data_IF_141349719827
#
_entry.id   IF_141349719827
#
_cell.length_a   1.000
_cell.length_b   1.000
_cell.length_c   1.000
_cell.angle_alpha   90.00
_cell.angle_beta   90.00
_cell.angle_gamma   90.00
#
_symmetry.space_group_name_H-M   'P 1'
#
loop_
_entity.id
_entity.type
_entity.pdbx_description
1 polymer ?
#
# COMPACT_ATOMS: atom_id res chain seq x y z
N UNK A 1 17.37 6.08 -26.80
CA UNK A 1 17.03 5.03 -26.53
C UNK A 1 16.66 4.75 -25.07
N UNK A 2 15.48 3.92 -24.70
CA UNK A 2 14.92 3.58 -23.49
C UNK A 2 15.22 2.55 -22.75
N UNK A 3 16.66 3.38 -21.47
CA UNK A 3 16.95 2.31 -20.65
C UNK A 3 16.04 1.64 -19.89
N UNK A 4 16.01 0.13 -20.09
CA UNK A 4 14.86 -0.74 -18.97
C UNK A 4 15.52 -0.45 -17.62
N UNK A 5 14.36 0.25 -16.93
CA UNK A 5 14.32 0.24 -15.49
C UNK A 5 15.02 -1.29 -14.92
N UNK A 6 16.61 -1.05 -14.34
CA UNK A 6 17.33 -2.21 -13.84
C UNK A 6 16.75 -1.96 -12.07
N UNK A 7 17.30 -3.13 -11.43
CA UNK A 7 16.93 -2.89 -10.13
C UNK A 7 17.31 -1.76 -9.40
N UNK A 8 18.24 -1.78 -9.50
CA UNK A 8 19.40 -0.72 -9.49
C UNK A 8 19.00 1.05 -9.54
N UNK A 9 17.81 0.67 -10.76
CA UNK A 9 17.31 2.35 -11.14
C UNK A 9 16.20 3.16 -9.95
N UNK A 10 15.74 2.53 -9.33
CA UNK A 10 14.90 2.59 -8.34
C UNK A 10 16.30 3.47 -7.14
N UNK A 11 16.72 2.89 -7.44
CA UNK A 11 18.18 3.03 -6.08
C UNK A 11 18.91 4.79 -6.14
N UNK A 12 19.08 4.75 -8.13
CA UNK A 12 19.59 5.86 -8.18
C UNK A 12 18.92 7.39 -7.96
N UNK A 13 17.40 7.09 -7.75
CA UNK A 13 16.45 8.15 -7.53
C UNK A 13 15.56 8.06 -6.31
N UNK A 14 15.79 7.67 -5.02
CA UNK A 14 15.87 8.37 -3.72
C UNK A 14 17.05 9.51 -3.33
N UNK A 15 17.11 9.85 -4.82
CA UNK A 15 18.36 10.94 -4.92
C UNK A 15 17.72 12.52 -4.06
N UNK A 16 16.51 12.52 -3.54
CA UNK A 16 15.79 13.61 -3.05
C UNK A 16 16.08 13.61 -1.74
N UNK A 17 17.79 12.85 -1.20
CA UNK A 17 18.79 12.75 0.23
C UNK A 17 17.36 12.65 1.41
N UNK A 18 16.96 13.40 2.13
CA UNK A 18 17.17 13.05 3.61
C UNK A 18 15.60 13.74 3.59
N UNK A 19 15.14 13.61 2.22
CA UNK A 19 13.79 14.47 2.33
C UNK A 19 12.80 13.61 1.36
N UNK A 20 13.02 12.56 0.91
CA UNK A 20 12.75 11.93 -0.54
C UNK A 20 11.03 11.52 -0.30
N UNK A 21 11.05 11.45 1.04
CA UNK A 21 9.43 10.45 1.24
C UNK A 21 8.24 11.81 1.24
N UNK A 22 9.18 13.06 1.90
CA UNK A 22 8.34 14.62 1.96
C UNK A 22 8.30 14.98 0.20
N UNK A 23 9.37 14.66 -0.32
CA UNK A 23 9.19 15.13 -1.48
C UNK A 23 8.40 14.45 -2.60
N UNK A 24 8.21 12.86 -2.72
CA UNK A 24 6.92 12.24 -2.75
C UNK A 24 5.73 12.44 -2.42
N UNK A 25 5.73 12.90 -1.25
CA UNK A 25 4.08 12.98 -0.35
C UNK A 25 4.02 14.76 -1.68
N UNK A 26 4.39 15.19 -1.42
CA UNK A 26 4.33 16.91 -2.49
C UNK A 26 4.00 16.74 -3.98
N UNK A 27 5.22 15.95 -4.40
CA UNK A 27 4.59 15.50 -5.53
C UNK A 27 3.48 14.86 -5.99
N UNK A 28 3.35 13.91 -5.07
CA UNK A 28 1.99 13.30 -5.40
C UNK A 28 0.46 13.98 -4.73
N UNK A 29 0.50 14.91 -4.27
CA UNK A 29 -0.29 16.27 -3.78
C UNK A 29 -0.22 16.98 -5.10
N UNK A 30 0.83 17.46 -5.62
CA UNK A 30 0.81 18.29 -6.53
C UNK A 30 0.19 17.96 -7.91
N UNK A 31 0.69 16.75 -8.00
CA UNK A 31 0.22 15.74 -9.16
C UNK A 31 -0.80 15.80 -9.34
N UNK A 32 -2.00 15.17 -8.22
CA UNK A 32 -3.53 15.15 -8.02
C UNK A 32 -3.95 16.32 -7.76
N UNK A 33 -3.45 17.64 -8.08
CA UNK A 33 -3.75 19.22 -7.97
C UNK A 33 -4.90 18.97 -6.87
N UNK A 34 -4.56 18.66 -5.71
CA UNK A 34 -5.45 18.44 -4.29
C UNK A 34 -6.81 17.70 -4.65
N UNK A 35 -6.92 17.03 -5.60
CA UNK A 35 -8.38 16.60 -5.85
C UNK A 35 -8.02 15.02 -5.72
N UNK A 36 -9.48 14.38 -5.08
CA UNK A 36 -9.10 12.97 -4.86
C UNK A 36 -10.10 11.88 -6.00
N UNK A 37 -9.78 12.57 -7.18
CA UNK A 37 -9.88 12.03 -8.50
C UNK A 37 -8.89 11.32 -9.10
N UNK A 38 -9.25 10.60 -10.29
CA UNK A 38 -8.20 9.37 -10.77
C UNK A 38 -7.78 10.95 -12.18
N UNK A 39 -6.37 10.30 -12.37
CA UNK A 39 -5.68 11.68 -12.89
C UNK A 39 -4.71 10.52 -14.53
N UNK A 40 -4.88 11.34 -15.47
CA UNK A 40 -3.87 10.62 -16.33
C UNK A 40 -2.66 10.86 -16.08
N UNK A 41 -1.34 9.81 -16.44
CA UNK A 41 -0.38 9.49 -15.93
C UNK A 41 0.62 11.37 -17.03
N UNK A 42 0.09 11.47 -17.87
CA UNK A 42 0.26 12.83 -18.68
C UNK A 42 0.31 13.73 -17.73
N UNK A 43 -1.25 13.76 -17.29
CA UNK A 43 -1.32 15.27 -16.39
C UNK A 43 -0.77 15.20 -14.78
N UNK A 44 -0.33 14.04 -14.83
CA UNK A 44 0.22 14.20 -13.41
C UNK A 44 1.63 14.51 -13.13
N UNK A 45 2.30 13.64 -14.45
CA UNK A 45 3.49 13.63 -14.94
C UNK A 45 3.82 15.93 -14.49
N UNK A 46 2.70 16.38 -15.66
CA UNK A 46 2.98 17.96 -15.60
C UNK A 46 2.87 18.80 -14.45
N UNK A 47 2.16 18.02 -13.57
CA UNK A 47 1.80 18.48 -12.44
C UNK A 47 2.49 18.16 -10.92
N UNK A 48 3.14 17.55 -10.93
CA UNK A 48 4.25 16.89 -9.97
C UNK A 48 5.15 17.79 -9.27
N UNK A 49 5.49 18.91 -10.24
CA UNK A 49 6.99 19.34 -9.68
C UNK A 49 8.31 18.87 -10.22
N UNK A 50 8.54 17.85 -10.88
CA UNK A 50 9.84 17.26 -10.45
C UNK A 50 10.59 17.07 -12.31
N UNK A 51 10.89 17.95 -11.78
CA UNK A 51 12.12 18.60 -12.86
C UNK A 51 12.96 18.09 -13.72
N UNK A 52 12.91 17.16 -13.39
CA UNK A 52 14.32 15.64 -14.35
C UNK A 52 12.95 14.99 -14.39
N UNK A 53 12.77 14.71 -16.02
CA UNK A 53 12.02 13.69 -16.50
C UNK A 53 12.16 12.24 -16.30
N UNK A 54 13.43 11.78 -16.39
CA UNK A 54 14.06 10.45 -15.87
C UNK A 54 13.12 9.83 -13.99
N UNK A 55 13.03 11.22 -13.65
CA UNK A 55 12.88 10.70 -12.09
C UNK A 55 10.95 10.70 -11.62
N UNK A 56 10.13 12.00 -12.79
CA UNK A 56 8.84 11.78 -12.49
C UNK A 56 8.29 10.37 -12.74
N UNK A 57 9.05 9.34 -13.65
CA UNK A 57 8.62 8.18 -13.69
C UNK A 57 8.32 7.06 -12.33
N UNK A 58 9.02 7.53 -11.47
CA UNK A 58 9.37 6.73 -10.20
C UNK A 58 7.84 6.82 -9.35
N UNK A 59 7.17 7.86 -8.81
CA UNK A 59 6.29 7.72 -7.83
C UNK A 59 5.38 7.29 -9.19
N UNK A 60 5.51 7.13 -9.88
CA UNK A 60 3.91 6.86 -11.15
C UNK A 60 4.48 4.56 -11.35
N UNK A 61 5.73 4.88 -11.24
CA UNK A 61 6.04 3.01 -11.47
C UNK A 61 5.72 2.32 -10.08
N UNK A 62 6.45 3.04 -9.02
CA UNK A 62 7.03 2.17 -7.73
C UNK A 62 5.65 2.47 -6.93
N UNK A 63 4.96 3.71 -6.71
CA UNK A 63 4.65 4.22 -5.46
C UNK A 63 2.76 4.61 -6.27
N UNK A 64 2.45 4.94 -7.19
CA UNK A 64 1.36 4.87 -7.53
C UNK A 64 0.26 3.30 -8.62
N UNK A 65 -0.80 3.62 -7.98
CA UNK A 65 -1.84 2.26 -8.84
C UNK A 65 -2.10 2.87 -10.20
N UNK A 66 -1.48 2.27 -11.37
CA UNK A 66 -1.90 2.78 -12.60
C UNK A 66 -3.36 1.52 -12.88
N UNK A 67 -4.28 2.07 -12.98
CA UNK A 67 -5.43 1.15 -14.12
C UNK A 67 -5.65 1.91 -15.27
N UNK A 68 -4.87 1.19 -16.48
CA UNK A 68 -5.17 1.18 -18.04
C UNK A 68 -4.84 2.61 -18.61
N UNK A 69 -3.59 3.77 -17.81
CA UNK A 69 -3.30 4.64 -18.29
C UNK A 69 -3.98 5.81 -16.97
N UNK A 70 -4.52 5.80 -16.08
CA UNK A 70 -5.52 6.44 -14.84
C UNK A 70 -4.41 5.91 -13.94
N UNK A 71 -3.90 6.73 -12.90
CA UNK A 71 -3.30 7.15 -11.74
C UNK A 71 -4.64 7.04 -10.50
N UNK A 72 -4.76 6.04 -10.14
CA UNK A 72 -5.91 5.86 -9.27
C UNK A 72 -6.07 6.12 -7.89
N UNK A 73 -7.25 6.96 -7.25
CA UNK A 73 -6.87 7.69 -5.80
C UNK A 73 -7.00 6.34 -4.82
N UNK A 74 -6.02 5.77 -4.22
CA UNK A 74 -6.06 4.74 -2.87
C UNK A 74 -5.35 5.63 -1.80
N UNK A 75 -5.14 4.84 -0.44
CA UNK A 75 -4.77 5.59 0.64
C UNK A 75 -3.73 5.99 0.66
N UNK A 76 -2.52 5.70 -0.06
CA UNK A 76 -1.80 6.45 -0.25
C UNK A 76 -1.74 8.10 -0.71
N UNK A 77 -2.45 7.93 -2.14
CA UNK A 77 -2.73 9.09 -2.67
C UNK A 77 -4.09 10.00 -1.39
N UNK A 78 -4.59 9.17 -1.14
CA UNK A 78 -5.41 9.88 0.18
C UNK A 78 -4.58 11.04 0.97
N UNK A 79 -3.49 10.55 1.79
CA UNK A 79 -2.80 10.56 2.87
C UNK A 79 -2.12 12.20 2.06
N UNK A 80 -1.69 11.80 1.42
CA UNK A 80 -0.90 12.75 0.45
C UNK A 80 -1.52 14.22 0.09
N UNK A 81 -2.62 13.91 -0.69
CA UNK A 81 -3.74 14.82 -1.00
C UNK A 81 -4.13 15.86 0.49
N UNK A 82 -5.04 14.71 1.62
CA UNK A 82 -5.68 15.19 2.47
C UNK A 82 -4.75 15.90 3.89
N UNK A 83 -3.66 15.05 3.94
CA UNK A 83 -3.15 15.01 5.50
C UNK A 83 -1.80 15.67 4.87
N UNK A 84 -1.14 16.72 6.20
CA UNK A 84 0.28 16.81 6.23
C UNK A 84 1.15 15.53 6.20
N UNK A 85 2.49 15.47 5.64
CA UNK A 85 3.22 14.72 5.68
C UNK A 85 3.98 14.21 7.59
N UNK A 86 3.90 13.10 6.78
CA UNK A 86 4.09 12.32 8.55
C UNK A 86 4.45 10.82 8.47
N UNK A 87 5.08 10.54 9.48
CA UNK A 87 5.32 8.66 9.53
C UNK A 87 4.86 7.87 9.14
N UNK A 88 3.44 8.14 9.19
CA UNK A 88 2.41 7.16 8.48
C UNK A 88 2.60 7.30 6.81
N UNK A 89 2.49 8.30 6.51
CA UNK A 89 2.71 8.00 5.12
C UNK A 89 3.85 7.51 4.80
N UNK A 90 4.92 7.97 5.36
CA UNK A 90 6.57 7.08 4.79
C UNK A 90 5.74 5.62 5.02
N UNK A 91 5.82 5.43 6.13
CA UNK A 91 5.51 3.72 6.12
C UNK A 91 4.01 3.09 5.18
N UNK A 92 3.25 3.99 4.48
CA UNK A 92 2.63 3.70 3.52
C UNK A 92 3.05 3.59 2.11
N UNK A 93 4.36 4.36 1.87
CA UNK A 93 4.85 4.53 0.83
C UNK A 93 5.82 3.73 0.80
N UNK A 94 6.03 2.79 1.79
CA UNK A 94 7.46 1.73 1.64
C UNK A 94 6.03 0.61 1.72
N UNK A 95 5.27 0.44 2.13
CA UNK A 95 3.96 -0.43 1.75
C UNK A 95 3.67 -0.60 0.03
N UNK A 96 3.47 0.28 -0.37
CA UNK A 96 2.82 0.69 -1.77
C UNK A 96 4.52 0.04 -2.50
N UNK A 97 5.43 0.71 -2.40
CA UNK A 97 6.76 0.00 -2.67
C UNK A 97 6.65 -1.49 -3.19
N UNK A 98 6.85 -1.50 -1.70
CA UNK A 98 6.92 -3.57 -1.42
C UNK A 98 5.69 -4.27 -2.45
N UNK A 99 4.59 -3.64 -2.56
CA UNK A 99 3.58 -4.38 -3.65
C UNK A 99 3.87 -3.76 -4.76
N UNK A 100 4.54 -3.37 -5.42
CA UNK A 100 5.27 -2.59 -7.09
C UNK A 100 4.47 -3.37 -8.05
N UNK A 101 3.52 -3.71 -8.67
CA UNK A 101 3.91 -4.31 -9.54
C UNK A 101 4.53 -3.93 -11.17
N UNK A 102 4.84 -2.91 -10.90
CA UNK A 102 5.51 -2.73 -12.46
C UNK A 102 5.80 -3.37 -13.30
N UNK A 103 4.97 -2.97 -14.08
CA UNK A 103 5.87 -4.23 -15.43
C UNK A 103 4.35 -4.71 -16.68
N UNK A 104 3.97 -3.88 -17.60
CA UNK A 104 4.46 -4.19 -19.14
C UNK A 104 6.01 -3.53 -19.51
N UNK A 105 6.97 -4.87 -19.22
CA UNK A 105 8.53 -4.24 -19.82
C UNK A 105 8.26 -3.32 -20.91
N UNK A 106 9.50 -2.64 -21.04
CA UNK A 106 10.32 -2.09 -22.58
C UNK A 106 10.72 -3.72 -22.46
N UNK A 107 10.66 -3.90 -24.28
CA UNK A 107 10.89 -5.23 -24.63
C UNK A 107 12.38 -5.83 -24.53
N UNK A 108 13.40 -4.96 -23.28
CA UNK A 108 14.04 -5.77 -22.66
C UNK A 108 14.40 -5.29 -21.54
N UNK A 109 13.98 -6.74 -19.65
CA UNK A 109 14.37 -6.12 -18.86
C UNK A 109 13.56 -7.18 -18.18
N UNK A 110 13.75 -7.29 -16.58
CA UNK A 110 12.78 -8.14 -15.71
C UNK A 110 11.27 -7.75 -15.82
N UNK A 111 10.67 -8.62 -15.90
CA UNK A 111 9.58 -8.69 -15.58
C UNK A 111 8.64 -7.43 -14.93
N UNK A 112 9.28 -7.64 -13.34
CA UNK A 112 9.07 -7.10 -12.43
C UNK A 112 10.09 -6.23 -11.31
N UNK A 113 10.57 -5.48 -12.07
CA UNK A 113 12.16 -4.38 -11.53
C UNK A 113 12.06 -4.57 -10.07
N UNK A 114 10.91 -4.58 -9.34
CA UNK A 114 10.96 -4.31 -7.81
C UNK A 114 10.39 -5.90 -6.75
N UNK A 115 10.13 -6.69 -8.14
CA UNK A 115 9.70 -8.08 -7.54
C UNK A 115 10.32 -8.59 -5.70
N UNK A 116 11.69 -8.33 -6.01
CA UNK A 116 12.74 -8.67 -5.22
C UNK A 116 12.14 -7.73 -3.29
N UNK A 117 11.72 -6.85 -3.59
CA UNK A 117 11.65 -6.37 -2.53
C UNK A 117 9.93 -6.98 -2.04
N UNK A 118 9.39 -6.96 -2.66
CA UNK A 118 8.27 -7.77 -2.19
C UNK A 118 8.61 -9.48 -1.26
N UNK A 119 9.61 -10.23 -2.69
CA UNK A 119 9.95 -11.59 -1.63
C UNK A 119 11.02 -11.29 -0.57
N UNK A 120 11.77 -10.27 -0.31
CA UNK A 120 12.53 -9.50 0.59
C UNK A 120 11.56 -9.69 1.85
N UNK A 121 10.29 -9.02 2.04
CA UNK A 121 9.35 -8.99 2.67
C UNK A 121 8.78 -10.41 3.60
N UNK A 122 8.55 -11.19 2.23
CA UNK A 122 8.07 -12.67 2.62
C UNK A 122 8.71 -13.36 3.07
N UNK A 123 10.10 -13.28 2.39
CA UNK A 123 11.30 -14.64 3.08
C UNK A 123 12.19 -14.08 3.48
N UNK A 124 12.46 -13.01 3.91
CA UNK A 124 13.47 -12.93 4.84
C UNK A 124 13.08 -11.84 6.02
N UNK A 125 12.39 -10.93 5.31
CA UNK A 125 11.99 -10.16 6.95
C UNK A 125 10.67 -10.41 7.97
N UNK A 126 9.83 -11.50 7.23
CA UNK A 126 8.21 -11.73 7.69
C UNK A 126 8.65 -13.36 8.06
N UNK A 127 9.02 -13.39 9.87
CA UNK A 127 9.57 -14.75 9.91
C UNK A 127 8.31 -14.99 11.48
N UNK A 128 7.50 -16.26 11.32
CA UNK A 128 7.13 -16.59 12.48
C UNK A 128 6.34 -15.33 12.98
N UNK A 129 5.55 -15.32 12.11
CA UNK A 129 4.49 -13.99 12.38
C UNK A 129 4.54 -12.57 12.78
N UNK A 130 6.20 -12.21 12.36
CA UNK A 130 6.81 -11.16 12.76
C UNK A 130 7.51 -10.64 11.44
N UNK A 131 7.94 -9.37 11.87
CA UNK A 131 9.01 -8.53 11.02
C UNK A 131 9.85 -8.16 11.89
N UNK A 132 11.34 -9.39 11.45
CA UNK A 132 12.72 -10.00 12.44
C UNK A 132 13.45 -8.41 11.89
N UNK A 133 13.85 -7.25 13.02
CA UNK A 133 14.95 -6.70 12.48
C UNK A 133 15.95 -7.04 12.48
N UNK A 134 16.51 -8.30 12.55
CA UNK A 134 17.66 -8.44 11.75
C UNK A 134 17.86 -8.80 10.25
N UNK A 135 16.88 -8.90 9.68
CA UNK A 135 16.79 -9.26 8.51
C UNK A 135 16.88 -7.97 7.79
N UNK A 136 16.83 -6.46 8.42
CA UNK A 136 17.17 -5.45 7.99
C UNK A 136 18.59 -5.06 7.91
N UNK A 137 19.21 -5.81 8.83
CA UNK A 137 20.92 -5.81 9.23
C UNK A 137 21.36 -5.35 7.86
N UNK A 138 22.56 -5.17 7.91
CA UNK A 138 23.38 -4.67 6.36
C UNK A 138 24.01 -6.15 5.94
N UNK A 139 24.40 -6.55 6.49
CA UNK A 139 24.66 -8.27 6.41
C UNK A 139 23.89 -9.43 5.78
N UNK A 140 22.35 -9.42 6.67
CA UNK A 140 21.72 -10.29 6.34
C UNK A 140 20.65 -9.57 4.57
N UNK A 141 20.48 -8.56 4.79
CA UNK A 141 19.81 -7.80 3.63
C UNK A 141 20.83 -7.68 2.28
N UNK A 142 21.95 -7.58 2.51
CA UNK A 142 23.21 -7.52 1.57
C UNK A 142 23.19 -9.06 1.04
N UNK A 143 23.01 -10.33 1.69
CA UNK A 143 23.25 -11.72 1.49
C UNK A 143 21.73 -12.26 0.43
N UNK A 144 20.71 -11.31 0.88
CA UNK A 144 19.38 -11.68 0.48
C UNK A 144 19.30 -11.05 -0.83
N UNK A 145 19.76 -9.34 -1.28
CA UNK A 145 20.30 -9.18 -2.54
C UNK A 145 21.18 -9.87 -3.60
N UNK A 146 21.74 -10.45 -2.66
CA UNK A 146 22.99 -11.05 -4.00
C UNK A 146 22.24 -12.20 -4.78
N UNK A 147 21.58 -12.93 -4.01
CA UNK A 147 20.83 -14.00 -4.77
C UNK A 147 19.69 -13.39 -5.44
N UNK A 148 19.06 -12.56 -5.90
CA UNK A 148 18.30 -11.46 -6.54
C UNK A 148 18.50 -10.56 -7.63
N UNK A 149 19.42 -9.96 -7.43
CA UNK A 149 20.25 -8.42 -8.39
C UNK A 149 21.59 -8.73 -8.70
N UNK A 150 22.08 -9.34 -9.87
CA UNK A 150 22.74 -9.64 -10.49
C UNK A 150 23.80 -8.06 -10.58
N UNK A 151 25.61 -8.69 -10.98
CA UNK A 151 26.46 -7.54 -10.52
C UNK A 151 26.57 -6.57 -9.19
N UNK A 152 27.02 -5.48 -9.83
CA UNK A 152 27.44 -4.38 -8.49
C UNK A 152 26.08 -3.78 -8.05
N UNK A 153 24.82 -3.88 -8.66
CA UNK A 153 23.75 -3.27 -8.50
C UNK A 153 23.33 -3.49 -6.86
N UNK A 154 23.35 -4.77 -6.73
CA UNK A 154 22.96 -5.24 -4.95
C UNK A 154 23.69 -3.99 -3.95
N UNK A 155 24.57 -3.63 -4.11
CA UNK A 155 24.94 -2.86 -3.03
C UNK A 155 24.36 -1.58 -2.81
N UNK A 156 23.89 -1.09 -3.80
CA UNK A 156 22.79 0.79 -4.32
C UNK A 156 21.67 0.20 -3.34
N UNK A 157 21.36 -0.84 -4.26
CA UNK A 157 19.57 -1.56 -3.94
C UNK A 157 19.63 -1.80 -2.71
N UNK A 158 20.56 -2.08 -1.67
CA UNK A 158 20.74 -2.63 -0.08
C UNK A 158 20.43 -1.18 0.37
N UNK A 159 21.75 -0.22 0.27
CA UNK A 159 21.80 0.99 0.78
C UNK A 159 20.28 1.58 1.18
N UNK A 160 20.07 1.96 -0.72
CA UNK A 160 18.82 2.97 -0.77
C UNK A 160 17.80 2.03 -0.05
N UNK A 161 17.36 0.83 0.06
CA UNK A 161 16.01 0.00 0.19
C UNK A 161 16.28 -0.27 1.97
N UNK A 162 17.64 -0.11 2.26
CA UNK A 162 17.56 0.32 4.14
C UNK A 162 17.33 1.38 4.55
N UNK A 163 17.46 2.62 3.20
CA UNK A 163 17.69 3.87 4.09
C UNK A 163 15.89 4.20 3.99
N UNK A 164 15.07 3.83 2.91
CA UNK A 164 13.81 3.61 2.49
C UNK A 164 13.15 3.29 4.15
N UNK A 165 13.45 1.79 4.92
CA UNK A 165 12.80 1.57 6.17
C UNK A 165 13.36 2.25 6.97
N UNK A 166 14.90 3.08 7.02
CA UNK A 166 15.51 4.32 8.10
C UNK A 166 14.32 5.01 7.89
N UNK A 167 13.85 5.89 7.05
CA UNK A 167 12.97 7.24 6.99
C UNK A 167 11.82 6.88 7.84
N UNK A 168 11.20 5.30 7.47
CA UNK A 168 9.78 5.09 7.64
C UNK A 168 9.91 4.70 9.56
N UNK A 169 11.11 4.91 10.11
CA UNK A 169 11.64 4.61 11.52
C UNK A 169 11.66 2.96 11.50
N UNK A 170 11.41 2.15 11.13
CA UNK A 170 12.20 0.91 11.29
C UNK A 170 13.38 0.13 11.81
N UNK A 171 14.22 0.89 11.48
CA UNK A 171 16.08 0.80 11.61
C UNK A 171 16.09 1.67 13.59
N UNK A 172 15.08 2.39 13.76
CA UNK A 172 15.48 3.01 15.30
C UNK A 172 14.64 2.45 16.41
N UNK A 173 15.29 1.59 16.94
CA UNK A 173 14.51 0.58 18.45
C UNK A 173 15.43 -0.73 18.65
N UNK A 174 15.72 -1.06 19.58
CA UNK A 174 16.53 -2.08 20.56
C UNK A 174 16.00 -3.50 20.60
N UNK A 175 14.37 -3.53 20.11
CA UNK A 175 13.70 -4.81 19.85
C UNK A 175 13.36 -5.41 19.13
N UNK A 176 13.81 -6.88 19.17
CA UNK A 176 14.34 -7.34 17.68
C UNK A 176 13.20 -7.89 16.99
N UNK A 177 12.28 -7.97 17.42
CA UNK A 177 10.60 -7.20 16.04
C UNK A 177 10.12 -5.78 15.79
N UNK A 178 9.66 -5.68 15.10
CA UNK A 178 9.64 -4.07 13.99
C UNK A 178 7.47 -4.12 14.21
N UNK A 179 7.10 -4.79 14.60
CA UNK A 179 5.93 -5.29 14.29
C UNK A 179 4.99 -6.06 15.81
N UNK A 180 5.73 -5.94 17.04
CA UNK A 180 5.35 -6.75 18.09
C UNK A 180 3.96 -6.30 18.86
N UNK A 181 3.29 -5.56 18.14
CA UNK A 181 1.50 -4.83 18.87
C UNK A 181 0.61 -5.99 18.28
N UNK A 182 1.30 -6.58 16.81
CA UNK A 182 -0.09 -7.23 16.55
C UNK A 182 -0.73 -9.01 17.06
N UNK A 183 -0.02 -9.34 18.53
CA UNK A 183 -1.00 -10.31 18.72
C UNK A 183 -2.38 -9.92 19.45
N UNK A 184 -2.44 -8.71 19.47
CA UNK A 184 -3.86 -7.91 20.30
C UNK A 184 -4.91 -8.24 18.85
N UNK A 185 -3.97 -7.97 17.74
CA UNK A 185 -5.14 -8.05 16.53
C UNK A 185 -5.70 -9.40 15.95
N UNK A 186 -5.14 -10.85 16.64
CA UNK A 186 -5.80 -12.03 16.33
C UNK A 186 -6.84 -12.05 17.24
N UNK A 187 -7.13 -10.99 18.36
CA UNK A 187 -8.32 -11.64 18.98
C UNK A 187 -9.55 -10.85 18.66
N UNK A 188 -9.38 -9.81 18.25
CA UNK A 188 -10.37 -9.25 17.50
C UNK A 188 -11.15 -9.51 16.22
N UNK A 189 -10.42 -10.72 15.48
CA UNK A 189 -11.51 -11.57 15.02
C UNK A 189 -12.20 -12.71 15.23
N UNK A 190 -11.80 -13.08 16.77
CA UNK A 190 -12.66 -14.01 17.62
C UNK A 190 -14.15 -13.49 18.13
N UNK A 191 -14.28 -12.08 18.18
CA UNK A 191 -14.81 -11.47 18.42
C UNK A 191 -16.01 -10.48 17.51
N UNK A 192 -15.58 -11.00 16.22
CA UNK A 192 -16.98 -10.45 15.47
C UNK A 192 -17.70 -11.08 15.35
N UNK A 193 -19.41 -10.17 15.67
CA UNK A 193 -20.72 -10.97 16.19
C UNK A 193 -20.77 -11.16 14.67
N UNK A 194 -20.50 -10.92 13.29
CA UNK A 194 -20.98 -11.64 12.13
C UNK A 194 -21.09 -12.56 11.55
N UNK A 195 -20.23 -13.49 12.49
CA UNK A 195 -20.15 -15.23 12.12
C UNK A 195 -21.37 -15.98 12.87
N UNK A 196 -22.20 -15.41 13.78
CA UNK A 196 -23.41 -15.88 14.72
C UNK A 196 -24.21 -16.76 13.23
N UNK A 197 -24.38 -18.12 13.58
CA UNK A 197 -25.33 -18.62 12.37
C UNK A 197 -26.68 -17.48 12.71
N UNK A 198 -27.08 -17.60 11.29
CA UNK A 198 -27.88 -16.89 11.26
C UNK A 198 -29.39 -17.51 11.80
N UNK A 199 -29.75 -16.77 12.74
CA UNK A 199 -31.11 -16.94 13.67
C UNK A 199 -32.32 -17.20 12.64
N UNK A 200 -33.02 -18.47 12.39
CA UNK A 200 -33.67 -18.84 11.69
C UNK A 200 -35.10 -18.02 11.89
N UNK A 201 -35.35 -17.33 10.68
CA UNK A 201 -36.46 -16.78 10.43
C UNK A 201 -38.15 -17.10 11.09
N UNK A 202 -37.97 -18.18 11.53
CA UNK A 202 -39.31 -18.77 12.22
C UNK A 202 -40.10 -18.29 13.81
N UNK A 203 -39.36 -17.50 14.45
CA UNK A 203 -39.27 -17.21 15.40
C UNK A 203 -40.00 -15.47 15.25
N UNK A 204 -40.79 -14.86 14.42
CA UNK A 204 -41.74 -13.61 14.80
C UNK A 204 -42.98 -14.34 15.20
N UNK A 205 -43.17 -13.85 16.74
CA UNK A 205 -44.45 -13.88 17.46
C UNK A 205 -44.72 -13.11 17.06
N UNK A 206 -46.22 -12.66 17.21
CA UNK A 206 -46.67 -11.49 16.68
C UNK A 206 -46.68 -10.35 18.24
N UNK A 207 -46.65 -8.88 18.14
CA UNK A 207 -47.20 -8.32 19.06
C UNK A 207 -48.24 -7.47 17.96
N UNK A 208 -49.49 -7.62 18.39
CA UNK A 208 -50.51 -6.27 17.84
C UNK A 208 -49.96 -5.02 18.22
N UNK A 209 -50.16 -4.37 17.76
CA UNK A 209 -50.11 -2.90 17.89
C UNK A 209 -51.64 -2.15 17.34
N UNK A 210 -52.47 -1.82 17.77
CA UNK A 210 -53.87 -0.84 17.32
C UNK A 210 -53.46 0.20 17.01
N UNK A 211 -54.43 0.80 16.04
CA UNK A 211 -53.54 2.23 15.48
C UNK A 211 -54.62 3.19 15.89
N UNK A 212 -54.14 4.62 16.98
CA UNK A 212 -55.12 5.76 16.63
C UNK A 212 -54.45 6.77 15.65
N UNK A 213 -55.39 7.75 14.84
CA UNK A 213 -55.23 8.45 13.81
C UNK A 213 -54.70 9.91 14.44
N UNK A 214 -54.06 10.57 13.94
CA UNK A 214 -53.64 11.65 14.05
C UNK A 214 -53.04 12.37 12.32
N UNK A 215 -53.69 13.10 11.15
CA UNK A 215 -53.34 13.75 10.49
C UNK A 215 -52.51 14.80 10.15
N UNK A 216 -51.94 15.06 9.43
CA UNK A 216 -51.00 15.94 9.22
C UNK A 216 -50.04 16.17 7.54
N UNK A 217 -50.89 16.33 6.64
CA UNK A 217 -50.24 16.67 5.30
C UNK A 217 -49.19 18.02 5.34
N UNK A 218 -47.92 18.30 5.33
CA UNK A 218 -47.65 17.18 3.60
C UNK A 218 -46.38 18.15 3.12
N UNK A 219 -45.37 17.51 2.69
CA UNK A 219 -44.74 17.91 1.67
C UNK A 219 -43.57 16.96 0.89
N UNK A 220 -43.54 16.71 -0.27
CA UNK A 220 -42.63 15.79 -0.69
C UNK A 220 -41.18 15.82 -1.50
N UNK A 221 -40.69 14.92 -1.26
CA UNK A 221 -39.67 14.48 -2.65
C UNK A 221 -38.28 15.30 -2.44
N UNK A 222 -37.20 14.98 -2.18
CA UNK A 222 -36.65 13.71 -2.70
C UNK A 222 -35.28 13.07 -2.58
N UNK A 223 -34.86 11.97 -1.96
CA UNK A 223 -33.70 11.13 -1.59
C UNK A 223 -32.79 10.68 -2.73
N UNK A 224 -31.70 11.65 -2.43
CA UNK A 224 -31.06 10.87 -3.14
C UNK A 224 -29.87 10.39 -2.39
N UNK A 225 -29.47 9.18 -2.07
CA UNK A 225 -28.59 8.89 -1.37
C UNK A 225 -28.29 8.08 -2.11
N UNK A 226 -26.74 8.31 -2.17
CA UNK A 226 -25.60 8.67 -2.49
C UNK A 226 -24.91 7.11 -1.85
N UNK A 227 -24.19 5.99 -2.48
CA UNK A 227 -23.73 4.75 -1.70
C UNK A 227 -22.16 5.07 -1.67
N UNK A 228 -21.81 6.30 -1.30
CA UNK A 228 -20.06 5.85 -1.33
C UNK A 228 -19.51 5.83 0.10
N UNK A 229 -19.71 4.47 0.46
CA UNK A 229 -19.13 3.76 1.37
C UNK A 229 -18.91 1.65 1.77
N UNK A 230 -18.65 1.47 -0.03
CA UNK A 230 -17.86 -0.08 0.17
C UNK A 230 -16.54 -0.15 -0.45
N UNK A 231 -16.15 0.79 -1.44
CA UNK A 231 -14.79 0.64 -1.96
C UNK A 231 -13.84 -0.03 -0.78
N UNK A 232 -13.56 1.39 0.07
CA UNK A 232 -12.47 1.08 0.81
C UNK A 232 -12.52 0.04 1.20
N UNK A 233 -13.39 -0.36 2.19
CA UNK A 233 -13.12 -1.85 3.12
C UNK A 233 -12.95 -2.97 1.84
N UNK A 234 -12.96 -3.19 0.69
CA UNK A 234 -12.52 -4.26 -0.50
C UNK A 234 -11.42 -4.00 -0.10
N UNK A 235 -10.57 -3.37 -0.67
CA UNK A 235 -9.24 -3.10 -0.60
C UNK A 235 -8.45 -3.69 0.49
N UNK A 236 -9.31 -3.28 1.82
CA UNK A 236 -8.61 -3.53 3.17
C UNK A 236 -8.48 -5.16 3.49
N UNK A 237 -9.09 -5.66 3.09
CA UNK A 237 -10.28 -6.86 2.96
C UNK A 237 -9.31 -8.02 2.22
N UNK A 238 -9.28 -6.69 0.69
CA UNK A 238 -7.75 -8.30 0.00
C UNK A 238 -6.32 -8.08 0.31
N UNK A 239 -6.26 -6.55 1.07
CA UNK A 239 -4.93 -7.11 1.80
C UNK A 239 -4.68 -7.74 3.12
N UNK A 240 -5.70 -8.35 3.87
CA UNK A 240 -5.75 -8.84 4.65
C UNK A 240 -5.76 -10.49 4.46
N UNK A 241 -6.19 -10.53 3.18
CA UNK A 241 -5.75 -11.94 2.42
C UNK A 241 -4.86 -12.41 1.96
N UNK A 242 -3.97 -11.19 1.29
CA UNK A 242 -2.79 -11.89 0.77
C UNK A 242 -1.66 -11.98 1.83
N UNK A 243 -1.83 -11.74 3.03
CA UNK A 243 -0.93 -11.71 4.50
C UNK A 243 -1.30 -13.29 5.35
N UNK A 244 -2.44 -13.71 5.08
CA UNK A 244 -3.38 -14.33 5.85
C UNK A 244 -3.34 -16.25 5.62
N UNK A 245 -2.39 -16.19 3.84
CA UNK A 245 -2.46 -17.54 3.35
C UNK A 245 -1.76 -18.47 4.74
N UNK A 246 -2.02 -19.82 5.40
CA UNK A 246 -0.88 -20.33 5.84
C UNK A 246 -0.48 -21.21 4.35
N UNK A 247 0.78 -21.27 4.34
CA UNK A 247 1.55 -22.13 3.13
C UNK A 247 1.59 -23.23 3.91
N UNK A 248 0.28 -24.23 3.47
CA UNK A 248 0.13 -25.63 4.10
C UNK A 248 -0.41 -26.42 2.65
N UNK A 249 0.51 -27.29 2.25
CA UNK A 249 -0.16 -28.50 1.38
C UNK A 249 0.81 -27.90 -0.15
N UNK A 250 1.67 -28.06 -0.58
CA UNK A 250 1.58 -28.90 -1.68
C UNK A 250 2.89 -30.48 -1.27
N UNK A 251 2.20 -31.37 -0.89
CA UNK A 251 2.69 -32.21 -0.96
C UNK A 251 2.47 -33.12 -2.01
N UNK A 252 2.54 -33.42 -2.91
CA UNK A 252 3.63 -34.53 -3.82
C UNK A 252 4.68 -34.36 -4.51
#
# INVERSE_FOLDING_TARGET
MAGGQTPGSFSKNFAWGHTGLRKLHESIRLGFADVLEPVSRKLWRSQSQIDNPGLDLIPVNFFLHNAAGQLTVDELVYQAVSQPYSLRFDRLALFAFNLSQVGRPPLKGPGRPAAWANEFVKEALWQNGVWRRSALAKPAMGAFLKTHIKGQSYWKCQTNYRRLFGLCGYLTGTSPTVNSGAADCQSAWKKDPVSAPKRDPSRRRARRIDPARGAGRGCAARRDRCPVGRSVWVQARFLKRQLSLPVSTISQ
#
